data_IF_654830901971
#
_entry.id   IF_654830901971
#
_cell.length_a   1.000
_cell.length_b   1.000
_cell.length_c   1.000
_cell.angle_alpha   90.00
_cell.angle_beta   90.00
_cell.angle_gamma   90.00
#
_symmetry.space_group_name_H-M   'P 1'
#
loop_
_entity.id
_entity.type
_entity.pdbx_description
1 polymer ?
#
# COMPACT_ATOMS: atom_id res chain seq x y z
N UNK A 1 21.72 35.31 12.60
CA UNK A 1 21.64 34.19 11.27
C UNK A 1 20.34 34.14 10.70
N UNK A 2 19.89 34.88 9.82
CA UNK A 2 18.22 34.39 9.26
C UNK A 2 17.94 33.40 8.64
N UNK A 3 17.35 32.60 9.25
CA UNK A 3 16.62 31.12 8.49
C UNK A 3 16.23 31.82 7.45
N UNK A 4 16.54 31.37 6.18
CA UNK A 4 16.00 31.30 5.07
C UNK A 4 15.00 30.26 4.85
N UNK A 5 13.74 30.87 4.85
CA UNK A 5 12.53 29.85 4.87
C UNK A 5 12.88 29.67 3.69
N UNK A 6 13.17 28.36 3.06
CA UNK A 6 13.00 27.77 1.47
C UNK A 6 11.91 27.51 1.36
N UNK A 7 11.34 28.58 0.65
CA UNK A 7 9.73 29.22 -0.37
C UNK A 7 9.24 27.21 -0.69
N UNK A 8 8.48 26.72 -0.31
CA UNK A 8 7.51 25.74 -0.57
C UNK A 8 7.63 25.68 -2.28
N UNK A 9 8.22 24.67 -2.97
CA UNK A 9 7.63 25.03 -4.47
C UNK A 9 6.09 24.75 -4.76
N UNK A 10 5.94 25.60 -5.41
CA UNK A 10 4.49 25.50 -5.76
C UNK A 10 4.00 24.55 -6.92
N UNK A 11 2.89 23.64 -6.22
CA UNK A 11 2.62 22.29 -7.06
C UNK A 11 2.18 22.80 -8.53
N UNK A 12 3.33 21.60 -9.41
CA UNK A 12 2.56 21.86 -10.91
C UNK A 12 1.52 21.96 -11.04
N UNK A 13 1.20 22.25 -12.61
CA UNK A 13 -0.31 22.30 -13.13
C UNK A 13 -1.25 21.23 -13.36
N UNK A 14 -0.66 19.89 -12.84
CA UNK A 14 -1.14 18.75 -13.29
C UNK A 14 -1.37 17.65 -12.35
N UNK A 15 -1.44 18.72 -10.97
CA UNK A 15 -1.84 18.01 -9.64
C UNK A 15 -3.30 18.70 -9.07
N UNK A 16 -4.36 18.75 -9.97
CA UNK A 16 -5.66 19.11 -10.16
C UNK A 16 -6.13 17.60 -9.65
N UNK A 17 -6.67 17.69 -8.72
CA UNK A 17 -8.18 16.48 -8.67
C UNK A 17 -9.60 17.45 -8.86
N UNK A 18 -10.11 15.98 -9.37
CA UNK A 18 -11.63 16.25 -9.98
C UNK A 18 -12.46 16.05 -8.66
N UNK A 19 -13.47 16.82 -8.63
CA UNK A 19 -14.61 15.95 -7.50
C UNK A 19 -15.23 15.02 -7.89
N UNK A 20 -15.92 14.39 -7.77
CA UNK A 20 -16.93 13.39 -7.84
C UNK A 20 -18.14 13.38 -8.63
N UNK A 21 -18.71 12.88 -9.82
CA UNK A 21 -19.98 13.29 -9.93
C UNK A 21 -20.86 12.39 -10.67
N UNK A 22 -22.24 12.36 -11.02
CA UNK A 22 -23.34 11.41 -10.84
C UNK A 22 -23.19 10.20 -9.69
N UNK A 23 -23.18 9.09 -10.77
CA UNK A 23 -23.67 7.76 -9.78
C UNK A 23 -21.98 7.69 -9.01
N UNK A 24 -21.14 7.84 -8.93
CA UNK A 24 -19.65 8.05 -8.38
C UNK A 24 -19.90 9.15 -6.68
N UNK A 25 -20.77 10.40 -6.89
CA UNK A 25 -21.30 10.99 -6.28
C UNK A 25 -22.21 10.68 -4.90
N UNK A 26 -23.22 9.56 -5.22
CA UNK A 26 -23.72 9.08 -4.48
C UNK A 26 -23.32 8.13 -3.32
N UNK A 27 -22.29 6.84 -4.15
CA UNK A 27 -21.29 6.02 -3.24
C UNK A 27 -20.46 6.97 -2.80
N UNK A 28 -19.99 7.72 -2.82
CA UNK A 28 -19.33 8.96 -2.36
C UNK A 28 -20.14 9.32 -0.89
N UNK A 29 -20.75 9.84 -0.92
CA UNK A 29 -21.96 10.46 -0.10
C UNK A 29 -22.45 8.98 1.09
N UNK A 30 -23.06 8.04 0.28
CA UNK A 30 -22.99 6.78 1.53
C UNK A 30 -22.00 6.10 2.32
N UNK A 31 -20.83 6.04 1.58
CA UNK A 31 -19.34 5.81 2.03
C UNK A 31 -18.66 7.06 3.33
N UNK A 32 -19.08 8.49 3.42
CA UNK A 32 -18.92 9.71 3.53
C UNK A 32 -19.85 9.27 4.80
N UNK A 33 -20.81 8.98 5.02
CA UNK A 33 -21.94 8.87 6.07
C UNK A 33 -21.34 7.76 6.91
N UNK A 34 -21.50 7.00 6.48
CA UNK A 34 -21.08 5.51 7.22
C UNK A 34 -19.83 5.89 8.18
N UNK A 35 -19.17 6.33 7.33
CA UNK A 35 -17.71 6.90 8.62
C UNK A 35 -17.88 7.85 9.33
N UNK A 36 -18.69 8.86 9.40
CA UNK A 36 -19.27 9.94 10.32
C UNK A 36 -20.27 9.39 11.81
N UNK A 37 -20.81 8.42 11.16
CA UNK A 37 -21.89 7.88 12.26
C UNK A 37 -20.81 6.78 12.92
N UNK A 38 -20.28 6.16 12.73
CA UNK A 38 -19.34 4.93 12.97
C UNK A 38 -17.85 5.68 13.94
N UNK A 39 -17.18 6.87 14.26
CA UNK A 39 -16.14 7.54 14.54
C UNK A 39 -15.01 7.18 13.94
N UNK A 40 -14.91 6.66 12.84
CA UNK A 40 -13.90 6.21 11.94
C UNK A 40 -12.47 6.96 12.30
N UNK A 41 -11.51 6.47 12.57
CA UNK A 41 -10.24 7.14 12.47
C UNK A 41 -9.80 5.81 10.78
N UNK A 42 -9.93 6.46 9.76
CA UNK A 42 -9.35 6.22 8.52
C UNK A 42 -8.33 6.69 8.19
N UNK A 43 -7.19 6.30 7.45
CA UNK A 43 -5.39 6.87 6.94
C UNK A 43 -5.80 8.02 6.07
N UNK A 44 -7.36 7.93 5.50
CA UNK A 44 -7.96 8.54 4.47
C UNK A 44 -7.79 10.48 4.71
N UNK A 45 -8.48 10.19 6.05
CA UNK A 45 -8.35 11.84 6.94
C UNK A 45 -7.50 11.67 7.32
N UNK A 46 -6.67 10.98 8.33
CA UNK A 46 -5.52 11.37 9.27
C UNK A 46 -4.59 12.22 8.15
N UNK A 47 -4.19 11.67 7.05
CA UNK A 47 -3.10 11.55 6.41
C UNK A 47 -3.53 13.19 5.21
N UNK A 48 -4.47 13.21 5.50
CA UNK A 48 -5.13 14.46 4.56
C UNK A 48 -5.27 13.84 3.11
N UNK A 49 -5.58 12.90 2.63
CA UNK A 49 -4.96 11.96 1.26
C UNK A 49 -6.02 12.89 0.38
N UNK A 50 -5.26 13.28 -0.34
CA UNK A 50 -6.18 13.99 -1.81
C UNK A 50 -6.89 13.19 -2.61
N UNK A 51 -6.91 12.13 -2.25
CA UNK A 51 -8.00 10.89 -3.17
C UNK A 51 -8.70 10.12 -2.78
N UNK A 52 -9.62 11.14 -1.28
CA UNK A 52 -10.46 10.38 -0.68
C UNK A 52 -11.58 10.47 -1.47
N UNK A 53 -11.93 11.33 -2.42
CA UNK A 53 -13.06 11.33 -3.41
C UNK A 53 -12.88 10.37 -3.96
N UNK A 54 -12.04 10.03 -5.10
CA UNK A 54 -11.89 8.83 -6.23
C UNK A 54 -11.95 7.46 -5.22
N UNK A 55 -11.12 7.65 -4.43
CA UNK A 55 -11.35 5.98 -3.25
C UNK A 55 -12.52 5.80 -3.35
N UNK A 56 -13.29 6.66 -2.10
CA UNK A 56 -14.52 6.43 -1.60
C UNK A 56 -15.63 5.98 -2.61
N UNK A 57 -15.48 6.80 -4.17
CA UNK A 57 -16.49 6.85 -4.76
C UNK A 57 -16.38 5.43 -5.30
N UNK A 58 -15.15 4.95 -5.53
CA UNK A 58 -15.08 3.20 -6.19
C UNK A 58 -15.45 2.29 -5.28
N UNK A 59 -15.57 2.42 -4.29
CA UNK A 59 -16.51 1.65 -3.29
C UNK A 59 -14.70 0.62 -2.35
N UNK A 60 -14.06 1.62 -2.51
CA UNK A 60 -12.38 1.07 -1.81
C UNK A 60 -12.18 2.23 -0.77
N UNK A 61 -11.71 1.60 0.14
CA UNK A 61 -11.47 2.53 1.80
C UNK A 61 -10.14 1.66 2.14
N UNK A 62 -9.05 2.97 2.84
CA UNK A 62 -8.16 2.21 3.72
C UNK A 62 -8.66 2.81 5.48
N UNK A 63 -8.14 1.78 6.12
CA UNK A 63 -8.32 1.95 7.38
C UNK A 63 -7.01 1.08 8.15
N UNK A 64 -6.64 2.48 9.49
CA UNK A 64 -5.46 2.10 10.42
C UNK A 64 -5.38 1.95 11.02
N UNK A 65 -4.90 0.62 11.60
CA UNK A 65 -5.47 -0.38 12.92
C UNK A 65 -3.77 -0.71 13.54
N UNK A 66 -4.03 -0.51 15.12
CA UNK A 66 -3.19 -0.59 16.06
C UNK A 66 -2.57 0.47 16.73
N UNK A 67 -3.37 1.62 16.23
CA UNK A 67 -3.47 2.93 17.13
C UNK A 67 -2.83 4.00 16.22
N UNK A 68 -2.89 5.27 16.18
CA UNK A 68 -2.94 6.69 15.27
C UNK A 68 -1.25 6.86 15.52
N UNK A 69 -0.56 6.81 16.16
CA UNK A 69 0.38 6.50 16.60
C UNK A 69 1.90 6.00 16.03
N UNK A 70 3.03 6.00 15.56
CA UNK A 70 3.89 5.15 15.36
C UNK A 70 5.22 4.70 16.11
N UNK A 71 5.69 4.38 16.47
CA UNK A 71 7.15 4.19 17.39
C UNK A 71 8.19 4.49 16.06
N UNK A 72 7.98 4.30 15.23
CA UNK A 72 8.80 4.77 13.75
C UNK A 72 8.55 6.12 13.76
N UNK A 73 9.72 6.93 13.10
CA UNK A 73 9.67 8.74 12.50
C UNK A 73 10.34 8.43 11.32
N UNK A 74 9.71 8.03 10.31
CA UNK A 74 10.37 8.10 8.71
C UNK A 74 9.61 9.82 8.29
N UNK A 75 10.85 10.11 7.57
CA UNK A 75 10.53 11.59 7.53
C UNK A 75 9.74 12.06 6.24
N UNK A 76 9.27 10.95 5.98
CA UNK A 76 8.28 11.37 4.45
C UNK A 76 7.14 11.70 4.95
N UNK A 77 6.49 10.44 6.30
CA UNK A 77 4.96 9.98 6.91
C UNK A 77 4.43 11.22 8.06
N UNK A 78 3.14 11.59 7.82
CA UNK A 78 2.62 12.18 8.12
C UNK A 78 2.12 11.92 9.75
N UNK A 79 2.38 10.38 10.07
CA UNK A 79 1.50 9.62 11.24
C UNK A 79 2.41 10.29 12.26
N UNK A 80 1.86 10.49 13.36
CA UNK A 80 3.19 10.68 14.59
C UNK A 80 3.47 10.10 15.42
N UNK A 81 4.81 10.34 15.45
CA UNK A 81 5.84 9.37 16.41
C UNK A 81 5.68 9.85 17.82
N UNK A 82 5.66 8.60 18.58
CA UNK A 82 5.77 8.38 20.15
C UNK A 82 6.32 6.81 20.26
N UNK A 83 7.51 6.80 21.16
CA UNK A 83 7.99 5.80 22.08
C UNK A 83 7.09 4.91 22.10
N UNK A 84 6.25 5.74 22.90
CA UNK A 84 5.46 4.26 23.99
C UNK A 84 3.84 4.89 23.78
N UNK A 85 3.13 4.25 22.24
CA UNK A 85 2.23 4.59 22.32
C UNK A 85 1.11 3.89 23.00
N UNK A 86 0.02 4.49 23.46
CA UNK A 86 -1.25 3.47 24.10
C UNK A 86 -1.28 1.83 23.74
N UNK A 87 -1.28 1.01 24.93
CA UNK A 87 -2.00 -0.31 24.15
C UNK A 87 -2.88 -0.42 23.02
N UNK A 88 -2.90 -1.84 22.50
CA UNK A 88 -3.73 -2.07 21.81
C UNK A 88 -4.76 -2.25 22.20
N UNK A 89 -6.16 -2.01 21.44
CA UNK A 89 -7.16 -2.14 21.65
C UNK A 89 -8.07 -3.04 21.12
N UNK A 90 -8.28 -3.58 22.54
CA UNK A 90 -8.67 -5.07 22.25
C UNK A 90 -10.08 -5.55 21.40
N UNK A 91 -11.12 -4.18 21.49
CA UNK A 91 -12.14 -4.25 20.49
C UNK A 91 -11.77 -3.69 19.45
N UNK A 92 -10.60 -3.32 18.54
CA UNK A 92 -10.53 -2.96 17.10
C UNK A 92 -10.35 -3.84 15.92
N UNK A 93 -10.46 -5.11 16.88
CA UNK A 93 -11.01 -6.25 15.94
C UNK A 93 -12.62 -6.33 15.35
N UNK A 94 -13.57 -6.08 16.36
CA UNK A 94 -14.72 -5.85 15.95
C UNK A 94 -15.47 -4.65 15.23
N UNK A 95 -14.53 -3.52 16.10
CA UNK A 95 -14.71 -1.78 15.31
C UNK A 95 -14.26 -1.90 14.25
N UNK A 96 -13.35 -2.51 13.39
CA UNK A 96 -13.01 -2.45 12.20
C UNK A 96 -14.18 -2.96 11.56
N UNK A 97 -14.27 -4.57 11.71
CA UNK A 97 -15.74 -5.42 11.06
C UNK A 97 -17.06 -4.31 11.04
N UNK A 98 -17.01 -4.00 11.84
CA UNK A 98 -18.61 -3.47 11.86
C UNK A 98 -18.23 -1.64 10.80
N UNK A 99 -16.87 -1.21 11.09
CA UNK A 99 -16.56 -0.31 10.19
C UNK A 99 -16.68 -0.45 8.42
N UNK A 100 -15.98 -1.98 8.24
CA UNK A 100 -16.28 -2.31 6.54
C UNK A 100 -17.83 -2.96 6.64
N UNK A 101 -18.10 -3.32 7.10
CA UNK A 101 -19.54 -3.67 7.16
C UNK A 101 -20.30 -2.90 7.35
N UNK A 102 -20.50 -1.71 7.59
CA UNK A 102 -21.54 -0.10 7.62
C UNK A 102 -20.88 0.42 5.73
N UNK A 103 -19.88 0.45 5.31
CA UNK A 103 -19.57 0.79 4.02
C UNK A 103 -19.69 -0.41 2.87
N UNK A 104 -20.53 0.18 1.72
CA UNK A 104 -20.81 -0.86 1.16
C UNK A 104 -19.09 -1.05 -0.26
N UNK A 105 -18.26 -1.80 0.48
CA UNK A 105 -17.05 -1.81 -0.09
C UNK A 105 -17.15 -2.87 -1.08
N UNK A 106 -15.80 -3.07 -2.03
CA UNK A 106 -15.68 -4.09 -2.69
C UNK A 106 -14.10 -4.73 -2.12
N UNK A 107 -13.28 -3.69 -1.69
CA UNK A 107 -12.45 -3.93 -1.04
C UNK A 107 -12.09 -2.80 -0.32
N UNK A 108 -10.94 -3.61 0.65
CA UNK A 108 -10.74 -3.14 2.39
C UNK A 108 -9.13 -2.85 2.18
N UNK A 109 -8.33 -1.81 2.04
CA UNK A 109 -6.97 -1.52 2.70
C UNK A 109 -6.89 -1.55 4.10
N UNK A 110 -6.06 -2.46 4.64
CA UNK A 110 -5.72 -2.21 5.99
C UNK A 110 -4.28 -2.19 6.17
N UNK A 111 -3.99 -0.66 6.77
CA UNK A 111 -2.56 0.08 6.93
C UNK A 111 -2.70 -0.01 8.63
N UNK A 112 -0.81 -0.25 8.76
CA UNK A 112 -0.76 -0.45 10.28
C UNK A 112 0.23 0.74 10.87
N UNK A 113 0.53 0.84 11.94
CA UNK A 113 1.51 1.36 12.11
C UNK A 113 2.26 0.67 12.85
N UNK A 114 3.82 1.06 13.19
CA UNK A 114 5.11 0.18 13.59
C UNK A 114 4.83 0.12 15.12
N UNK A 115 4.62 -0.93 15.72
CA UNK A 115 4.60 -1.41 17.05
C UNK A 115 6.41 -1.92 17.53
N UNK A 116 7.00 -1.45 17.75
CA UNK A 116 8.24 -2.01 17.74
C UNK A 116 8.36 -2.36 19.49
N UNK A 117 7.56 -1.56 20.25
CA UNK A 117 7.06 -1.75 21.56
C UNK A 117 6.68 -3.29 21.61
N UNK A 118 5.79 -3.70 20.96
CA UNK A 118 5.56 -5.17 21.15
C UNK A 118 6.65 -6.12 20.93
N UNK A 119 6.10 -7.09 21.47
CA UNK A 119 7.15 -8.76 21.03
C UNK A 119 7.06 -8.85 19.83
N UNK A 120 5.45 -8.86 19.60
CA UNK A 120 5.21 -9.80 18.07
C UNK A 120 5.08 -8.55 17.08
N UNK A 121 5.40 -7.33 17.20
CA UNK A 121 5.41 -6.08 15.99
C UNK A 121 4.04 -5.71 16.13
N UNK A 122 3.38 -6.58 16.92
CA UNK A 122 1.14 -6.41 16.56
C UNK A 122 0.96 -7.23 15.90
N UNK A 123 1.64 -8.34 15.46
CA UNK A 123 1.83 -9.38 14.09
C UNK A 123 -0.34 -10.18 14.38
N UNK A 124 -0.33 -10.68 15.82
CA UNK A 124 -1.33 -11.39 16.24
C UNK A 124 -2.63 -10.74 15.99
N UNK A 125 -2.60 -9.11 16.44
CA UNK A 125 -3.70 -8.45 16.56
C UNK A 125 -4.13 -7.99 15.33
N UNK A 126 -2.87 -7.74 13.96
CA UNK A 126 -3.29 -8.08 12.47
C UNK A 126 -4.19 -8.54 11.48
N UNK A 127 -3.76 -9.66 12.48
CA UNK A 127 -4.31 -11.60 12.19
C UNK A 127 -5.49 -11.60 12.86
N UNK A 128 -5.84 -11.03 13.79
CA UNK A 128 -7.76 -11.11 14.60
C UNK A 128 -8.30 -9.99 13.78
N UNK A 129 -7.85 -8.73 13.86
CA UNK A 129 -8.18 -7.97 12.30
C UNK A 129 -9.09 -8.09 11.37
N UNK A 130 -7.61 -8.63 10.91
CA UNK A 130 -8.34 -9.71 9.14
C UNK A 130 -9.52 -10.85 9.25
N UNK A 131 -9.23 -11.82 10.60
CA UNK A 131 -9.99 -12.07 10.53
C UNK A 131 -11.54 -11.94 10.95
N UNK A 132 -11.75 -10.79 11.90
CA UNK A 132 -12.75 -10.14 12.12
C UNK A 132 -13.79 -9.65 10.99
N UNK A 133 -13.08 -9.17 10.34
CA UNK A 133 -13.67 -8.46 8.84
C UNK A 133 -13.90 -9.62 7.71
N UNK A 134 -13.17 -10.14 7.43
CA UNK A 134 -13.61 -11.30 6.83
C UNK A 134 -14.84 -12.66 7.18
N UNK A 135 -15.19 -12.59 8.67
CA UNK A 135 -16.21 -13.46 9.07
C UNK A 135 -17.15 -12.87 8.35
N UNK A 136 -17.15 -11.16 9.03
CA UNK A 136 -18.25 -10.16 9.06
C UNK A 136 -18.78 -9.76 7.46
N UNK A 137 -17.40 -9.63 6.83
CA UNK A 137 -18.06 -9.01 5.47
C UNK A 137 -17.11 -9.95 4.39
N UNK A 138 -17.89 -11.36 3.91
CA UNK A 138 -16.69 -12.44 3.24
C UNK A 138 -16.83 -11.73 1.81
N UNK A 139 -17.66 -11.10 1.28
CA UNK A 139 -17.79 -10.71 -0.35
C UNK A 139 -16.67 -9.31 -0.20
N UNK A 140 -16.23 -8.67 0.71
CA UNK A 140 -14.87 -7.85 0.57
C UNK A 140 -13.77 -8.41 0.48
N UNK A 141 -13.31 -8.00 -0.85
CA UNK A 141 -11.82 -8.44 -0.58
C UNK A 141 -10.56 -7.70 0.22
N UNK A 142 -9.64 -8.13 1.05
CA UNK A 142 -8.70 -7.59 1.91
C UNK A 142 -7.52 -7.75 1.47
N UNK A 143 -6.43 -6.45 0.99
CA UNK A 143 -5.26 -6.07 1.37
C UNK A 143 -4.27 -5.51 2.56
N UNK A 144 -3.50 -5.86 3.13
CA UNK A 144 -2.94 -5.73 4.23
C UNK A 144 -1.66 -5.24 3.42
N UNK A 145 -1.41 -3.75 4.05
CA UNK A 145 -0.32 -2.90 3.85
C UNK A 145 0.15 -3.08 5.25
N UNK A 146 1.58 -4.14 5.17
CA UNK A 146 2.01 -4.12 6.32
C UNK A 146 3.52 -3.43 7.01
N UNK A 147 3.68 -3.15 8.01
CA UNK A 147 5.21 -2.85 8.71
C UNK A 147 5.99 -3.73 7.74
N UNK A 148 7.25 -3.29 8.68
CA UNK A 148 8.49 -4.86 8.19
C UNK A 148 8.87 -5.74 9.61
N UNK A 149 7.46 -5.68 10.38
CA UNK A 149 7.56 -6.25 11.83
C UNK A 149 9.00 -6.94 12.32
N UNK A 150 10.28 -5.49 12.38
CA UNK A 150 11.25 -5.17 12.89
C UNK A 150 11.98 -6.23 12.03
N UNK A 151 11.63 -6.79 11.01
CA UNK A 151 12.51 -7.80 10.17
C UNK A 151 11.88 -9.46 10.87
N UNK A 152 11.14 -9.48 11.84
CA UNK A 152 10.77 -11.10 12.18
C UNK A 152 10.39 -11.72 10.73
N UNK A 153 10.43 -12.60 10.65
CA UNK A 153 9.91 -13.96 9.88
C UNK A 153 9.09 -14.76 10.30
N UNK A 154 9.27 -14.82 11.65
CA UNK A 154 8.29 -16.12 12.66
C UNK A 154 6.97 -14.94 12.74
N UNK A 155 7.13 -14.17 13.51
CA UNK A 155 5.81 -12.98 13.08
C UNK A 155 4.81 -12.78 11.59
N UNK A 156 5.89 -12.72 10.24
CA UNK A 156 5.52 -12.65 9.17
C UNK A 156 4.37 -13.83 9.18
N UNK A 157 4.94 -15.02 9.27
CA UNK A 157 4.50 -16.78 9.38
C UNK A 157 3.25 -16.38 9.97
N UNK A 158 3.82 -16.19 11.19
CA UNK A 158 1.92 -16.29 12.03
C UNK A 158 0.83 -15.73 11.14
N UNK A 159 1.41 -13.99 10.61
CA UNK A 159 0.71 -13.26 10.32
C UNK A 159 -0.47 -13.84 9.02
N UNK A 160 0.49 -14.57 8.31
CA UNK A 160 0.23 -15.30 6.92
C UNK A 160 -0.53 -16.47 7.16
N UNK A 161 -0.33 -17.02 8.24
CA UNK A 161 -0.99 -18.36 8.20
C UNK A 161 -2.22 -18.07 8.34
N UNK A 162 -2.93 -18.97 7.46
CA UNK A 162 -4.60 -19.04 7.34
C UNK A 162 -5.34 -17.78 6.74
N UNK A 163 -4.19 -16.38 6.72
CA UNK A 163 -4.82 -15.32 6.70
C UNK A 163 -5.90 -15.08 5.19
N UNK A 164 -7.34 -14.32 5.43
CA UNK A 164 -8.14 -13.79 4.55
C UNK A 164 -7.51 -13.04 3.39
N UNK A 165 -6.18 -12.72 3.05
CA UNK A 165 -5.84 -11.72 2.40
C UNK A 165 -5.40 -12.02 1.07
N UNK A 166 -6.29 -11.61 0.17
CA UNK A 166 -5.99 -11.52 -1.75
C UNK A 166 -4.73 -10.54 -1.98
N UNK A 167 -4.59 -9.69 -1.05
CA UNK A 167 -3.25 -9.06 -1.38
C UNK A 167 -2.06 -8.19 -0.16
N UNK A 168 -0.73 -8.99 0.11
CA UNK A 168 0.04 -8.36 1.11
C UNK A 168 0.84 -7.49 0.33
N UNK A 169 1.04 -6.80 1.24
CA UNK A 169 1.80 -4.92 0.34
C UNK A 169 2.16 -4.55 1.65
N UNK A 170 3.82 -4.36 1.34
CA UNK A 170 4.57 -4.15 1.98
C UNK A 170 5.79 -2.81 1.37
N UNK A 171 5.63 -1.86 1.30
CA UNK A 171 6.14 -0.23 0.72
C UNK A 171 8.08 -0.71 0.81
N UNK A 172 8.49 -0.50 0.23
CA UNK A 172 10.44 0.16 0.20
C UNK A 172 10.53 1.43 0.00
N UNK A 173 9.44 2.28 -0.62
CA UNK A 173 9.02 3.56 -0.11
C UNK A 173 10.19 4.62 -0.92
N UNK A 174 11.47 4.00 -0.91
CA UNK A 174 12.44 4.99 -1.93
C UNK A 174 13.41 4.17 -2.14
N UNK A 175 14.67 4.37 -2.88
CA UNK A 175 15.67 3.83 -3.62
C UNK A 175 16.52 3.51 -2.59
N UNK A 176 17.44 2.05 -2.24
CA UNK A 176 18.30 1.99 -1.28
C UNK A 176 19.30 3.45 -0.98
N UNK A 177 19.72 4.14 -2.14
CA UNK A 177 20.59 5.04 -1.43
C UNK A 177 20.15 5.86 -0.47
N UNK A 178 18.34 6.04 -0.33
CA UNK A 178 17.74 6.95 0.47
C UNK A 178 17.56 7.17 1.65
N UNK A 179 17.44 5.14 1.87
CA UNK A 179 16.71 5.12 2.73
C UNK A 179 16.61 5.12 4.14
N UNK A 180 17.93 5.32 5.17
CA UNK A 180 18.59 6.35 5.90
C UNK A 180 18.06 7.72 5.91
N UNK A 181 18.26 8.56 4.82
CA UNK A 181 17.55 9.92 4.67
C UNK A 181 15.91 10.17 4.43
N UNK A 182 15.35 8.71 4.28
CA UNK A 182 13.61 9.28 3.90
C UNK A 182 12.97 8.16 5.21
N UNK A 183 13.18 6.91 5.64
CA UNK A 183 12.60 6.24 6.41
C UNK A 183 13.48 6.51 7.56
N UNK A 184 13.03 5.28 8.81
CA UNK A 184 13.26 5.14 10.31
C UNK A 184 14.67 4.63 9.61
N UNK A 185 15.58 4.91 10.89
CA UNK A 185 17.28 3.91 10.67
C UNK A 185 16.52 2.81 11.32
N UNK A 186 16.06 1.96 11.81
CA UNK A 186 15.48 1.00 12.05
C UNK A 186 14.87 0.22 10.26
N UNK A 187 14.64 0.76 9.68
CA UNK A 187 13.86 0.28 8.12
C UNK A 187 14.98 0.23 7.47
N UNK A 188 15.38 -0.87 6.20
CA UNK A 188 15.66 -1.23 5.28
C UNK A 188 15.63 -2.11 3.96
N UNK A 189 15.52 -1.43 2.85
CA UNK A 189 15.37 -1.44 1.83
C UNK A 189 15.75 -3.26 1.33
N UNK A 190 16.99 -3.71 1.82
CA UNK A 190 17.20 -5.22 2.17
C UNK A 190 15.97 -5.77 2.98
N UNK A 191 15.30 -5.18 4.24
CA UNK A 191 14.63 -5.56 5.26
C UNK A 191 13.49 -6.17 4.74
N UNK A 192 12.92 -4.63 4.00
CA UNK A 192 11.65 -5.01 3.17
C UNK A 192 11.51 -5.96 1.96
N UNK A 193 12.92 -6.23 1.34
CA UNK A 193 12.96 -7.04 0.31
C UNK A 193 12.41 -8.41 0.98
N UNK A 194 13.37 -8.47 2.45
CA UNK A 194 13.20 -9.85 2.79
C UNK A 194 11.84 -10.16 3.25
N UNK A 195 11.17 -9.39 3.79
CA UNK A 195 9.67 -9.23 4.03
C UNK A 195 8.97 -9.79 3.01
N UNK A 196 8.96 -9.44 1.82
CA UNK A 196 8.29 -9.17 0.45
C UNK A 196 8.52 -11.10 -0.05
N UNK A 197 9.92 -11.34 -0.53
CA UNK A 197 10.34 -12.55 -0.41
C UNK A 197 9.28 -14.04 0.14
N UNK A 198 9.56 -13.41 1.67
CA UNK A 198 9.10 -14.50 2.52
C UNK A 198 7.65 -14.82 2.31
N UNK A 199 6.67 -13.44 2.28
CA UNK A 199 5.38 -13.29 2.06
C UNK A 199 5.00 -14.07 0.72
N UNK A 200 5.19 -13.71 -0.29
CA UNK A 200 5.24 -14.58 -1.39
C UNK A 200 6.18 -15.81 -1.47
N UNK A 201 6.77 -16.63 -0.68
CA UNK A 201 7.29 -17.70 -0.19
C UNK A 201 5.94 -18.55 0.31
N UNK A 202 5.67 -17.98 1.19
CA UNK A 202 4.77 -18.47 2.33
C UNK A 202 3.46 -18.76 1.83
N UNK A 203 2.63 -17.43 1.13
CA UNK A 203 1.65 -17.50 0.42
C UNK A 203 1.80 -17.29 -0.96
N UNK A 204 2.32 -18.18 -1.88
CA UNK A 204 2.15 -18.02 -3.04
C UNK A 204 1.03 -17.72 -3.89
N UNK A 205 -0.47 -18.07 -3.14
CA UNK A 205 -1.57 -17.82 -3.82
C UNK A 205 -2.06 -16.54 -3.44
N UNK A 206 -1.25 -15.47 -2.63
CA UNK A 206 -1.85 -13.97 -2.30
C UNK A 206 -0.85 -13.35 -3.79
N UNK A 207 -1.62 -12.15 -4.29
CA UNK A 207 -0.76 -11.03 -4.60
C UNK A 207 0.19 -10.47 -3.51
N UNK A 208 1.51 -10.21 -4.09
CA UNK A 208 2.50 -9.27 -3.40
C UNK A 208 2.78 -7.76 -3.81
N UNK A 209 2.35 -6.58 -2.73
CA UNK A 209 2.48 -5.34 -3.83
C UNK A 209 3.87 -4.92 -2.86
N UNK A 210 4.32 -3.54 -3.72
CA UNK A 210 5.23 -2.50 -3.05
C UNK A 210 5.14 -1.10 -3.63
N UNK A 211 5.46 -0.32 -3.23
CA UNK A 211 5.35 1.13 -3.24
C UNK A 211 6.63 1.72 -3.71
N UNK A 212 7.25 2.93 -4.63
CA UNK A 212 8.12 3.76 -4.24
C UNK A 212 7.76 5.25 -4.33
N UNK A 213 7.88 6.04 -3.66
CA UNK A 213 7.79 6.91 -3.97
C UNK A 213 8.94 7.72 -4.77
N UNK A 214 8.49 9.17 -5.51
CA UNK A 214 9.62 9.46 -6.69
C UNK A 214 9.34 11.02 -5.97
N UNK A 215 10.56 11.91 -6.26
CA UNK A 215 10.93 13.33 -6.29
C UNK A 215 11.19 13.37 -5.07
N UNK A 216 11.77 12.23 -4.05
CA UNK A 216 12.67 12.62 -2.73
C UNK A 216 14.78 12.40 -2.94
N UNK A 217 14.42 12.72 -4.21
CA UNK A 217 16.26 12.66 -4.74
C UNK A 217 16.92 11.59 -5.67
N UNK A 218 15.90 10.54 -5.61
CA UNK A 218 16.15 9.45 -6.57
C UNK A 218 16.24 10.11 -7.93
N UNK A 219 17.36 8.95 -8.82
CA UNK A 219 17.65 9.30 -10.18
C UNK A 219 16.56 8.65 -10.54
N UNK A 220 16.26 8.49 -12.40
CA UNK A 220 15.19 7.86 -12.78
C UNK A 220 16.08 6.13 -12.76
N UNK A 221 16.96 6.08 -13.49
CA UNK A 221 17.83 4.83 -13.24
C UNK A 221 17.62 4.06 -11.70
N UNK A 222 17.85 4.83 -10.68
CA UNK A 222 17.96 3.96 -9.74
C UNK A 222 15.95 3.66 -9.09
N UNK A 223 15.45 4.69 -9.80
CA UNK A 223 13.80 3.89 -9.54
C UNK A 223 13.94 2.36 -10.27
N UNK A 224 14.30 2.65 -11.87
CA UNK A 224 14.58 1.51 -12.46
C UNK A 224 15.01 0.26 -11.87
N UNK A 225 16.31 0.43 -11.04
CA UNK A 225 17.27 -0.86 -10.16
C UNK A 225 16.26 -1.32 -9.30
N UNK A 226 15.54 -0.37 -8.46
CA UNK A 226 14.88 -0.44 -7.08
C UNK A 226 12.99 -1.66 -7.67
N UNK A 227 12.71 -1.00 -9.08
CA UNK A 227 11.88 -1.95 -9.68
C UNK A 227 12.57 -3.56 -9.71
N UNK A 228 13.55 -3.61 -10.60
CA UNK A 228 14.45 -4.80 -10.43
C UNK A 228 14.70 -5.63 -9.43
N UNK A 229 14.98 -4.89 -8.72
CA UNK A 229 15.14 -5.30 -7.03
C UNK A 229 13.67 -6.12 -6.52
N UNK A 230 12.71 -5.27 -6.58
CA UNK A 230 11.59 -5.72 -6.17
C UNK A 230 10.93 -6.96 -6.97
N UNK A 231 11.32 -7.00 -8.37
CA UNK A 231 10.73 -8.27 -9.62
C UNK A 231 11.72 -9.23 -8.98
N UNK A 232 12.71 -9.40 -8.48
CA UNK A 232 13.80 -10.60 -8.27
C UNK A 232 13.05 -10.94 -6.63
N UNK A 233 12.51 -10.36 -6.03
CA UNK A 233 11.98 -11.16 -4.76
C UNK A 233 10.81 -11.53 -4.93
N UNK A 234 9.91 -11.45 -6.44
CA UNK A 234 8.81 -11.94 -6.90
C UNK A 234 7.28 -10.90 -6.40
N UNK A 235 7.80 -9.99 -6.22
CA UNK A 235 6.82 -8.66 -6.01
C UNK A 235 5.45 -8.49 -7.39
N UNK A 236 4.21 -8.92 -7.11
CA UNK A 236 3.53 -8.98 -8.29
C UNK A 236 2.70 -7.77 -8.77
N UNK A 237 2.58 -6.54 -7.69
CA UNK A 237 2.04 -5.19 -7.75
C UNK A 237 2.73 -3.97 -7.57
N UNK A 238 3.06 -3.49 -8.19
CA UNK A 238 3.77 -2.01 -8.47
C UNK A 238 2.72 -0.56 -8.41
N UNK A 239 3.07 -0.20 -7.03
CA UNK A 239 3.03 1.60 -7.12
C UNK A 239 4.29 2.81 -7.27
N UNK A 240 3.91 3.20 -8.41
CA UNK A 240 4.70 4.72 -8.12
C UNK A 240 4.37 6.54 -8.42
N UNK A 241 4.51 6.68 -6.93
CA UNK A 241 3.83 8.06 -6.78
C UNK A 241 4.55 9.37 -6.30
N UNK A 242 4.19 10.32 -6.45
CA UNK A 242 4.39 11.33 -6.54
C UNK A 242 4.42 11.79 -4.59
N UNK A 243 5.73 11.99 -4.17
CA UNK A 243 5.78 12.52 -2.83
C UNK A 243 5.20 13.83 -2.84
N UNK A 244 4.42 14.08 -1.91
CA UNK A 244 4.21 15.57 -1.46
C UNK A 244 4.27 15.42 0.96
N UNK A 245 5.20 16.64 0.81
CA UNK A 245 5.75 17.07 2.04
C UNK A 245 4.25 17.07 2.90
N UNK A 246 4.06 16.45 3.83
CA UNK A 246 2.99 16.58 4.76
C UNK A 246 2.92 18.30 5.45
N UNK A 247 3.90 18.55 5.72
CA UNK A 247 4.59 19.93 6.42
C UNK A 247 5.99 20.58 6.17
N UNK A 248 6.36 21.96 6.42
CA UNK A 248 7.63 22.06 6.12
C UNK A 248 8.80 21.26 7.16
N UNK A 249 8.16 20.47 7.93
CA UNK A 249 9.56 19.32 9.05
C UNK A 249 9.34 18.37 8.59
N UNK A 250 8.86 17.93 7.50
CA UNK A 250 9.08 16.59 6.67
C UNK A 250 10.15 16.91 5.36
N UNK A 251 10.44 15.82 5.21
CA UNK A 251 11.49 15.41 4.33
C UNK A 251 11.03 16.38 2.86
N UNK A 252 12.22 17.43 2.31
CA UNK A 252 11.96 18.48 1.03
C UNK A 252 11.41 17.49 -0.08
N UNK A 253 11.13 18.46 -0.65
CA UNK A 253 10.29 17.70 -1.72
C UNK A 253 11.94 17.88 -2.72
N UNK A 254 12.36 17.20 -3.62
CA UNK A 254 13.71 17.61 -4.75
C UNK A 254 13.01 17.54 -6.10
N UNK A 255 12.51 17.08 -6.46
CA UNK A 255 11.87 17.24 -7.98
C UNK A 255 10.26 17.05 -7.90
N UNK A 256 9.97 17.34 -9.04
CA UNK A 256 7.87 16.86 -9.81
C UNK A 256 8.78 16.22 -11.22
N UNK A 257 8.96 14.78 -10.90
CA UNK A 257 8.57 14.45 -12.01
C UNK A 257 7.60 14.60 -13.04
N UNK A 258 7.76 14.89 -14.07
CA UNK A 258 6.95 14.86 -15.42
C UNK A 258 6.09 13.68 -15.70
N UNK A 259 4.72 14.30 -15.97
CA UNK A 259 3.59 12.93 -16.19
C UNK A 259 4.09 11.91 -16.57
N UNK A 260 4.72 12.44 -18.12
CA UNK A 260 5.19 11.23 -19.17
C UNK A 260 6.26 10.39 -18.52
N UNK A 261 7.32 10.54 -17.65
CA UNK A 261 7.84 10.02 -16.83
C UNK A 261 7.18 8.32 -16.08
N UNK A 262 5.81 8.83 -15.86
CA UNK A 262 5.33 7.54 -14.97
C UNK A 262 4.69 6.78 -16.05
N UNK A 263 4.40 6.53 -17.33
CA UNK A 263 4.21 5.89 -18.23
C UNK A 263 5.51 5.32 -18.52
N UNK A 264 6.66 5.74 -18.80
CA UNK A 264 7.70 5.26 -18.82
C UNK A 264 8.36 4.53 -17.97
N UNK A 265 7.82 4.84 -16.86
CA UNK A 265 8.36 3.48 -15.63
C UNK A 265 7.13 2.59 -15.83
N UNK A 266 6.12 2.67 -15.25
CA UNK A 266 4.57 1.93 -16.01
C UNK A 266 5.04 1.26 -16.79
N UNK A 267 5.39 1.01 -18.39
CA UNK A 267 6.00 0.10 -19.35
C UNK A 267 7.07 -0.47 -19.17
N UNK A 268 8.53 -0.14 -18.59
CA UNK A 268 9.23 -0.65 -17.96
C UNK A 268 9.22 -1.87 -16.79
N UNK A 269 8.13 -1.85 -15.93
CA UNK A 269 7.43 -3.04 -15.30
C UNK A 269 7.02 -3.27 -15.18
N UNK A 270 5.85 -3.17 -16.43
CA UNK A 270 5.16 -4.13 -16.81
C UNK A 270 6.45 -4.95 -18.06
N UNK A 271 7.22 -4.41 -18.71
CA UNK A 271 8.08 -5.76 -19.10
C UNK A 271 9.04 -6.80 -18.47
N UNK A 272 9.41 -5.65 -17.10
CA UNK A 272 10.09 -6.83 -16.05
C UNK A 272 9.03 -7.98 -15.66
N UNK A 273 8.21 -8.03 -16.10
CA UNK A 273 7.07 -9.00 -15.38
C UNK A 273 6.30 -8.48 -14.29
N UNK A 274 6.11 -7.47 -13.93
CA UNK A 274 4.92 -6.86 -12.80
C UNK A 274 3.46 -7.46 -13.32
N UNK A 275 2.47 -8.36 -12.69
CA UNK A 275 1.71 -8.09 -13.08
C UNK A 275 -0.28 -7.01 -12.92
N UNK A 276 0.70 -6.19 -12.29
CA UNK A 276 0.11 -4.97 -12.60
C UNK A 276 0.78 -4.06 -11.71
N UNK A 277 0.86 -2.52 -12.81
CA UNK A 277 0.75 -0.86 -12.22
C UNK A 277 0.37 -0.20 -11.92
N UNK A 278 0.19 0.71 -10.36
CA UNK A 278 -0.87 2.42 -11.20
C UNK A 278 0.49 2.95 -10.92
N UNK A 279 1.15 3.91 -11.76
CA UNK A 279 2.03 4.55 -11.93
C UNK A 279 1.19 6.26 -12.00
N UNK A 280 1.66 7.13 -11.27
CA UNK A 280 1.17 8.77 -11.57
C UNK A 280 1.35 9.80 -10.36
N UNK A 281 1.08 11.30 -10.69
CA UNK A 281 1.47 11.96 -9.86
C UNK A 281 0.49 11.61 -8.32
N UNK A 282 -0.42 11.36 -8.60
CA UNK A 282 -1.25 11.53 -6.81
C UNK A 282 -1.37 10.02 -6.91
N UNK A 283 -0.95 8.85 -7.49
CA UNK A 283 -0.60 7.50 -7.09
C UNK A 283 0.06 7.32 -5.68
N UNK A 284 -0.65 6.62 -4.60
CA UNK A 284 -0.54 6.23 -3.59
C UNK A 284 -0.57 4.48 -3.08
N UNK A 285 -0.15 3.89 -2.35
CA UNK A 285 -0.12 2.57 -2.45
C UNK A 285 -0.94 2.29 -2.45
N UNK A 286 -2.09 2.49 -1.77
CA UNK A 286 -3.55 2.35 -1.20
C UNK A 286 -4.49 3.22 -2.58
N UNK A 287 -4.17 4.24 -3.11
CA UNK A 287 -5.02 4.46 -4.36
C UNK A 287 -5.20 3.60 -5.44
N UNK A 288 -6.73 3.43 -5.39
CA UNK A 288 -7.31 1.77 -6.39
C UNK A 288 -6.44 0.76 -6.62
N UNK A 289 -6.03 0.70 -5.18
CA UNK A 289 -5.75 -0.91 -4.84
C UNK A 289 -6.85 -1.60 -5.33
N UNK A 290 -7.86 -1.22 -4.95
CA UNK A 290 -9.05 -2.61 -5.64
C UNK A 290 -9.33 -2.75 -6.94
N UNK A 291 -9.06 -1.50 -8.22
CA UNK A 291 -9.15 -1.73 -9.21
C UNK A 291 -7.93 -2.39 -9.69
N UNK A 292 -6.90 -2.14 -9.38
CA UNK A 292 -5.57 -2.89 -9.39
C UNK A 292 -5.58 -4.29 -9.36
N UNK A 293 -5.85 -4.63 -8.63
CA UNK A 293 -6.14 -6.09 -7.85
C UNK A 293 -7.12 -6.92 -8.90
N UNK A 294 -8.78 -5.94 -8.77
CA UNK A 294 -9.53 -6.57 -10.20
C UNK A 294 -9.06 -6.54 -11.46
N UNK A 295 -8.77 -5.76 -11.84
CA UNK A 295 -7.92 -5.69 -13.29
C UNK A 295 -6.68 -6.60 -13.35
N UNK A 296 -6.16 -7.02 -12.48
CA UNK A 296 -4.68 -8.33 -12.51
C UNK A 296 -5.30 -9.41 -12.54
N UNK A 297 -6.73 -9.55 -11.73
CA UNK A 297 -7.21 -11.02 -11.80
C UNK A 297 -7.84 -11.35 -12.82
N UNK A 298 -9.17 -10.28 -13.44
CA UNK A 298 -10.19 -10.10 -14.59
C UNK A 298 -9.36 -9.26 -15.63
N UNK A 299 -9.10 -10.03 -16.45
CA UNK A 299 -8.60 -9.25 -17.66
C UNK A 299 -9.87 -8.95 -18.37
N UNK A 300 -10.84 -8.72 -18.27
CA UNK A 300 -12.20 -8.77 -18.97
C UNK A 300 -13.06 -7.56 -18.22
N UNK A 301 -12.04 -7.18 -17.20
CA UNK A 301 -12.35 -5.93 -16.31
C UNK A 301 -11.97 -4.79 -17.14
N UNK A 302 -13.01 -4.13 -17.60
CA UNK A 302 -13.11 -2.74 -18.09
C UNK A 302 -12.77 -1.51 -17.53
N UNK A 303 -13.33 -1.48 -16.18
CA UNK A 303 -13.54 -0.49 -15.47
C UNK A 303 -12.39 0.60 -15.38
N UNK A 304 -12.42 1.77 -15.02
CA UNK A 304 -11.65 3.06 -15.49
C UNK A 304 -12.11 4.00 -14.70
N UNK A 305 -10.72 4.68 -14.18
CA UNK A 305 -11.11 5.45 -12.83
C UNK A 305 -10.21 6.86 -12.91
N UNK A 306 -11.03 8.11 -13.58
CA UNK A 306 -9.87 9.51 -13.61
C UNK A 306 -8.65 9.32 -12.63
N UNK A 307 -7.62 9.88 -13.56
CA UNK A 307 -6.66 9.91 -12.18
C UNK A 307 -5.23 9.32 -11.97
N UNK A 308 -5.06 8.45 -12.56
CA UNK A 308 -4.10 7.17 -12.45
C UNK A 308 -4.18 6.38 -13.68
N UNK A 309 -2.75 6.11 -13.87
CA UNK A 309 -2.83 5.07 -15.11
C UNK A 309 -2.28 3.96 -14.67
N UNK A 310 -3.38 2.69 -14.70
CA UNK A 310 -3.09 1.52 -14.11
C UNK A 310 -2.89 0.14 -15.43
N UNK A 311 -2.29 -0.30 -15.63
CA UNK A 311 -1.51 -1.25 -16.22
C UNK A 311 -1.52 -2.53 -15.63
N UNK A 312 -2.05 -3.71 -16.51
CA UNK A 312 -1.75 -5.24 -16.34
C UNK A 312 -1.35 -5.58 -17.14
N UNK A 313 -0.54 -6.61 -16.80
CA UNK A 313 -0.05 -7.77 -17.64
C UNK A 313 -1.32 -9.01 -18.43
N UNK A 314 -1.53 -8.97 -19.41
CA UNK A 314 -2.39 -9.99 -20.04
C UNK A 314 -1.59 -11.02 -19.76
N UNK A 315 -2.66 -12.16 -18.73
CA UNK A 315 -2.30 -13.26 -18.40
C UNK A 315 -2.04 -14.15 -19.28
N UNK A 316 -0.98 -14.83 -19.65
CA UNK A 316 -0.93 -16.36 -20.54
C UNK A 316 -1.72 -17.22 -20.21
N UNK A 317 -2.53 -17.39 -20.67
CA UNK A 317 -3.20 -18.82 -20.87
C UNK A 317 -2.63 -19.64 -20.15
N UNK A 318 -2.83 -20.29 -19.11
CA UNK A 318 -2.10 -21.42 -18.24
C UNK A 318 -1.20 -21.13 -17.46
N UNK A 319 -1.14 -21.04 -15.76
CA UNK A 319 0.71 -21.30 -15.02
C UNK A 319 -0.31 -21.90 -13.77
N UNK A 320 -0.70 -23.21 -14.40
CA UNK A 320 -0.75 -24.33 -13.20
C UNK A 320 -0.03 -25.78 -13.69
N UNK A 321 1.34 -26.30 -13.80
CA UNK A 321 1.84 -27.21 -13.37
C UNK A 321 3.18 -27.33 -12.83
N UNK A 322 3.66 -26.46 -11.85
CA UNK A 322 4.23 -27.31 -10.64
C UNK A 322 3.81 -28.40 -10.65
N UNK A 323 4.45 -29.88 -11.35
CA UNK A 323 4.43 -30.71 -10.86
C UNK A 323 5.44 -31.30 -10.06
N UNK A 324 5.65 -31.94 -8.61
CA UNK A 324 6.13 -32.37 -7.99
C UNK A 324 6.96 -33.27 -8.34
N UNK A 325 7.85 -33.28 -7.95
CA UNK A 325 9.11 -34.50 -8.25
C UNK A 325 8.85 -35.31 -7.67
N UNK A 326 8.67 -36.41 -8.23
CA UNK A 326 8.48 -37.97 -7.72
C UNK A 326 9.69 -38.90 -8.46
N UNK A 327 10.94 -39.61 -8.00
CA UNK A 327 11.53 -40.12 -8.88
C UNK A 327 10.63 -41.44 -8.68
N UNK A 328 11.13 -42.26 -10.43
CA UNK A 328 11.52 -43.97 -10.52
C UNK A 328 13.01 -43.77 -11.40
N UNK A 329 13.65 -44.62 -10.09
CA UNK A 329 14.49 -45.46 -10.50
C UNK A 329 14.05 -46.51 -11.13
N UNK A 330 14.51 -47.31 -12.33
CA UNK A 330 14.75 -48.68 -13.33
C UNK A 330 14.48 -47.91 -14.35
N UNK A 331 15.00 -48.17 -15.54
CA UNK A 331 16.35 -49.37 -15.98
C UNK A 331 17.23 -48.77 -16.51
#
# INVERSE_FOLDING_TARGET
MASQKTARKRLPSWFRTKLPSGAQQTVFNDTMDAVKDNQLHTVCQEAKCPNIHDCWSSGDATFMIAGKECTRGCRFCAVGTRKTPPPLDVDEPSHLADAVGSMNLRHAVITVVNRDDLEDSAADHYKQCLAAVAERCPEVSLELLCSDLAGDLDDLAHLLEDSPLLVFAHNVECVPRLDSIVRDPRASFGQSLSILREAKRLRPDILTKSSLMVGVGETNEEIVEAMQLLREVGVDLLTIGQYLAPSKNHLAIDRFPEPELYDIWAQKAIEMGFSGVASGPLVRSSYKAGLLTRKTLDESNTEEMPGAYVLVQPKPMNQHALMPSHGEVEQ
#
